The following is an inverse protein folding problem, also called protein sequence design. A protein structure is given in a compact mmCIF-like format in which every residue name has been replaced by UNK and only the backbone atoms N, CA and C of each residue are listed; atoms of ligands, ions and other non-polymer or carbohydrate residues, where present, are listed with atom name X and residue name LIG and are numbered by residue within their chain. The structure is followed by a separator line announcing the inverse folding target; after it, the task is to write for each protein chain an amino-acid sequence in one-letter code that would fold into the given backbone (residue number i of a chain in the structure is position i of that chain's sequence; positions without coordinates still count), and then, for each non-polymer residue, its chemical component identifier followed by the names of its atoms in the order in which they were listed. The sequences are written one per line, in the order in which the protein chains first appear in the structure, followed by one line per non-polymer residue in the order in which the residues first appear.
data_IF_434444546040
#
_entry.id   IF_434444546040
#
_cell.length_a   1.000
_cell.length_b   1.000
_cell.length_c   1.000
_cell.angle_alpha   90.00
_cell.angle_beta   90.00
_cell.angle_gamma   90.00
#
_symmetry.space_group_name_H-M   'P 1'
#
loop_
_entity.id
_entity.type
_entity.pdbx_description
1 polymer ?
#
# COMPACT_ATOMS: atom_id res chain seq x y z
N UNK A 1 3.88 -10.60 -38.63
CA UNK A 1 2.71 -10.83 -37.17
C UNK A 1 3.36 -9.69 -36.27
N UNK A 2 2.47 -9.04 -35.55
CA UNK A 2 2.82 -7.75 -34.24
C UNK A 2 3.05 -8.87 -33.40
N UNK A 3 4.70 -8.64 -32.53
CA UNK A 3 4.72 -9.42 -30.92
C UNK A 3 3.45 -8.72 -30.56
N UNK A 4 2.68 -9.73 -29.85
CA UNK A 4 2.14 -8.83 -28.66
C UNK A 4 3.14 -8.76 -27.44
N UNK A 5 3.28 -7.41 -27.30
CA UNK A 5 3.92 -6.40 -26.28
C UNK A 5 2.98 -6.55 -24.98
N UNK A 6 4.01 -7.06 -23.97
CA UNK A 6 2.90 -7.67 -22.78
C UNK A 6 2.22 -5.82 -22.03
N UNK A 7 1.19 -5.91 -21.93
CA UNK A 7 0.69 -4.97 -21.32
C UNK A 7 1.26 -4.17 -19.72
N UNK A 8 1.09 -2.59 -19.90
CA UNK A 8 1.40 -2.02 -18.42
C UNK A 8 0.92 -3.32 -17.12
N UNK A 9 -0.28 -3.45 -17.15
CA UNK A 9 -1.12 -3.72 -15.98
C UNK A 9 -0.41 -5.80 -15.99
N UNK A 10 -0.44 -6.29 -17.13
CA UNK A 10 0.49 -7.69 -17.26
C UNK A 10 1.70 -7.67 -16.54
N UNK A 11 2.45 -6.45 -17.04
CA UNK A 11 3.80 -6.46 -16.25
C UNK A 11 3.79 -6.30 -15.28
N UNK A 12 3.08 -5.22 -14.27
CA UNK A 12 2.96 -4.92 -12.65
C UNK A 12 1.93 -6.46 -11.98
N UNK A 13 1.07 -7.04 -12.91
CA UNK A 13 0.62 -8.23 -12.05
C UNK A 13 1.43 -9.42 -11.83
N UNK A 14 2.50 -9.45 -13.29
CA UNK A 14 3.85 -10.22 -13.19
C UNK A 14 4.60 -10.18 -12.21
N UNK A 15 5.08 -9.11 -11.98
CA UNK A 15 6.11 -8.12 -10.93
C UNK A 15 5.55 -8.77 -9.42
N UNK A 16 4.56 -8.55 -9.47
CA UNK A 16 3.54 -8.69 -8.04
C UNK A 16 4.21 -10.57 -7.56
N UNK A 17 3.28 -11.07 -8.48
CA UNK A 17 3.25 -12.74 -8.94
C UNK A 17 4.81 -12.98 -7.94
N UNK A 18 5.58 -12.42 -8.96
CA UNK A 18 7.23 -12.95 -8.58
C UNK A 18 7.82 -12.52 -7.01
N UNK A 19 7.40 -11.22 -6.98
CA UNK A 19 7.67 -10.64 -5.44
C UNK A 19 7.05 -11.60 -4.58
N UNK A 20 5.54 -11.93 -4.58
CA UNK A 20 5.23 -13.00 -3.14
C UNK A 20 5.72 -14.15 -3.53
N UNK A 21 5.95 -14.95 -4.71
CA UNK A 21 6.64 -16.23 -5.15
C UNK A 21 8.04 -15.88 -4.31
N UNK A 22 8.67 -14.85 -4.05
CA UNK A 22 10.00 -14.54 -3.72
C UNK A 22 10.31 -14.41 -2.12
N UNK A 23 8.95 -13.86 -1.46
CA UNK A 23 9.43 -12.99 -0.48
C UNK A 23 8.19 -13.08 1.01
N UNK A 24 7.07 -13.95 -0.04
CA UNK A 24 5.87 -14.42 0.86
C UNK A 24 5.61 -12.92 1.17
N UNK A 25 4.01 -13.19 2.00
CA UNK A 25 3.23 -12.64 2.28
C UNK A 25 3.70 -11.54 3.43
N UNK A 26 5.05 -12.20 4.09
CA UNK A 26 5.59 -11.47 5.36
C UNK A 26 5.72 -10.13 4.84
N UNK A 27 6.43 -10.29 3.44
CA UNK A 27 6.82 -9.38 3.46
C UNK A 27 6.37 -7.76 3.13
N UNK A 28 5.17 -8.02 2.72
CA UNK A 28 4.13 -7.34 1.89
C UNK A 28 3.27 -6.31 3.77
N UNK A 29 3.60 -7.34 4.20
CA UNK A 29 3.29 -7.09 5.54
C UNK A 29 4.16 -6.06 6.37
N UNK A 30 5.62 -6.35 6.37
CA UNK A 30 6.50 -5.47 6.62
C UNK A 30 6.45 -4.17 6.50
N UNK A 31 6.70 -4.22 4.76
CA UNK A 31 6.53 -3.03 4.15
C UNK A 31 5.28 -1.85 4.50
N UNK A 32 3.90 -2.76 4.22
CA UNK A 32 2.62 -2.02 5.04
C UNK A 32 2.82 -1.73 6.18
N UNK A 33 3.39 -1.90 7.38
CA UNK A 33 3.46 -1.47 8.35
C UNK A 33 4.90 -0.74 8.63
N UNK A 34 5.84 -0.30 7.54
CA UNK A 34 6.73 -0.06 8.02
C UNK A 34 6.37 1.85 7.12
N UNK A 35 5.55 1.50 6.20
CA UNK A 35 4.73 2.51 5.55
C UNK A 35 3.93 3.56 6.23
N UNK A 36 2.99 2.55 7.27
CA UNK A 36 1.86 2.86 7.93
C UNK A 36 2.23 3.59 9.22
N UNK A 37 3.36 2.81 10.02
CA UNK A 37 4.32 4.05 10.65
C UNK A 37 4.76 5.23 10.46
N UNK A 38 5.41 5.38 9.34
CA UNK A 38 6.12 6.61 8.53
C UNK A 38 5.00 7.44 8.66
N UNK A 39 3.99 6.72 7.16
CA UNK A 39 3.06 7.92 7.11
C UNK A 39 1.92 8.13 8.41
N UNK A 40 2.14 7.52 9.21
CA UNK A 40 1.04 7.76 10.83
C UNK A 40 1.71 8.97 11.51
N UNK A 41 3.01 8.44 11.67
CA UNK A 41 3.77 9.70 12.32
C UNK A 41 4.08 11.20 11.45
N UNK A 42 4.38 10.97 10.31
CA UNK A 42 3.80 12.35 9.48
C UNK A 42 2.67 13.09 9.61
N UNK A 43 1.59 12.32 9.65
CA UNK A 43 -0.11 12.54 9.42
C UNK A 43 0.26 13.40 11.12
N UNK A 44 0.39 12.30 12.26
CA UNK A 44 0.76 13.24 13.35
C UNK A 44 1.37 14.45 13.80
N UNK A 45 2.48 14.44 13.28
CA UNK A 45 3.00 15.73 13.41
C UNK A 45 2.81 16.82 12.67
N UNK A 46 1.95 16.77 11.62
CA UNK A 46 1.42 17.56 11.07
C UNK A 46 0.51 18.04 11.13
N UNK A 47 -0.56 17.24 11.62
CA UNK A 47 -2.33 17.39 11.84
C UNK A 47 -2.78 17.00 13.16
N UNK A 48 -1.57 16.63 13.89
CA UNK A 48 -2.35 16.19 15.46
C UNK A 48 -3.04 15.04 15.22
N UNK A 49 -3.76 14.89 16.78
CA UNK A 49 -4.56 13.66 16.84
C UNK A 49 -5.99 13.67 16.51
N UNK A 50 -6.30 15.13 16.24
CA UNK A 50 -7.68 15.78 15.32
C UNK A 50 -7.87 15.07 14.55
N UNK A 51 -6.81 14.97 13.62
CA UNK A 51 -6.68 14.16 12.24
C UNK A 51 -7.34 12.88 11.98
N UNK A 52 -6.73 11.92 12.69
CA UNK A 52 -6.71 10.63 12.93
C UNK A 52 -8.58 10.42 13.89
N UNK A 53 -9.25 11.28 14.51
CA UNK A 53 -10.35 11.50 14.98
C UNK A 53 -11.94 11.44 14.24
N UNK A 54 -11.23 13.07 13.17
CA UNK A 54 -12.01 12.97 12.10
C UNK A 54 -12.31 12.07 11.15
N UNK A 55 -11.00 11.65 10.56
CA UNK A 55 -11.05 10.30 9.62
C UNK A 55 -11.67 8.45 10.14
N UNK A 56 -11.22 8.55 11.45
CA UNK A 56 -12.15 7.21 11.90
C UNK A 56 -13.52 7.60 12.12
N UNK A 57 -14.36 8.69 12.04
CA UNK A 57 -15.63 9.30 12.29
C UNK A 57 -16.30 9.14 11.06
N UNK A 58 -15.57 9.37 9.81
CA UNK A 58 -15.83 9.79 8.79
C UNK A 58 -16.04 8.27 8.39
N UNK A 59 -15.30 6.98 8.65
CA UNK A 59 -14.71 6.24 8.32
C UNK A 59 -15.73 5.15 8.98
N UNK A 60 -16.18 5.26 10.19
CA UNK A 60 -17.07 4.53 11.10
C UNK A 60 -18.28 4.74 10.91
N UNK A 61 -18.88 6.23 9.83
CA UNK A 61 -20.29 6.36 9.73
C UNK A 61 -21.21 5.54 8.57
N UNK A 62 -19.91 4.58 7.93
CA UNK A 62 -20.35 4.00 6.89
C UNK A 62 -20.82 2.51 7.08
#
# INVERSE_FOLDING_TARGET
MAERKMSRSEAGRKGGQTTLKKYGKEFYQQIGRKGGRKGGQTTKERYGTKFFQEIGRKGGLK
#
